data_IF_060308268045
#
_entry.id   IF_060308268045
#
_cell.length_a   1.000
_cell.length_b   1.000
_cell.length_c   1.000
_cell.angle_alpha   90.00
_cell.angle_beta   90.00
_cell.angle_gamma   90.00
#
_symmetry.space_group_name_H-M   'P 1'
#
loop_
_entity.id
_entity.type
_entity.pdbx_description
1 polymer ?
#
# COMPACT_ATOMS: atom_id res chain seq x y z
N UNK A 1 8.76 -7.05 -3.65
CA UNK A 1 9.58 -6.66 -2.26
C UNK A 1 9.07 -7.59 -1.52
N UNK A 2 10.88 -8.00 -0.88
CA UNK A 2 10.69 -9.38 0.33
C UNK A 2 9.92 -9.15 1.25
N UNK A 3 9.92 -7.46 1.85
CA UNK A 3 8.69 -7.42 3.03
C UNK A 3 6.98 -7.54 2.41
N UNK A 4 6.66 -7.00 0.95
CA UNK A 4 5.00 -7.29 0.40
C UNK A 4 5.13 -8.88 0.84
N UNK A 5 6.00 -9.81 0.64
CA UNK A 5 5.71 -11.62 0.40
C UNK A 5 5.63 -11.80 2.03
N UNK A 6 6.25 -10.95 2.80
CA UNK A 6 6.09 -11.20 4.42
C UNK A 6 4.78 -10.68 4.79
N UNK A 7 4.26 -9.96 4.66
CA UNK A 7 2.65 -9.25 4.37
C UNK A 7 1.77 -10.17 4.40
N UNK A 8 1.45 -10.29 2.98
CA UNK A 8 1.08 -11.53 2.38
C UNK A 8 1.18 -12.94 3.20
N UNK A 9 1.93 -13.42 3.07
CA UNK A 9 2.42 -14.47 3.98
C UNK A 9 1.83 -14.90 5.17
N UNK A 10 1.86 -13.59 6.09
CA UNK A 10 1.42 -13.26 7.36
C UNK A 10 0.23 -13.13 7.53
N UNK A 11 -0.82 -12.44 6.69
CA UNK A 11 -2.57 -12.66 6.40
C UNK A 11 -2.37 -13.94 6.29
N UNK A 12 -2.24 -15.00 5.58
CA UNK A 12 -2.67 -16.13 5.27
C UNK A 12 -2.12 -17.30 6.37
N UNK A 13 -1.33 -17.01 6.68
CA UNK A 13 -1.32 -17.69 8.15
C UNK A 13 -1.88 -17.17 9.38
N UNK A 14 -2.41 -16.30 9.46
CA UNK A 14 -3.62 -16.02 10.10
C UNK A 14 -5.30 -16.20 9.72
N UNK A 15 -5.12 -17.17 8.67
CA UNK A 15 -6.04 -17.74 7.67
C UNK A 15 -7.33 -16.67 7.13
N UNK A 16 -6.61 -15.54 6.74
CA UNK A 16 -7.22 -14.63 5.79
C UNK A 16 -6.37 -15.00 4.34
N UNK A 17 -7.19 -15.38 3.16
CA UNK A 17 -6.59 -14.72 2.14
C UNK A 17 -6.72 -13.81 1.45
N UNK A 18 -5.27 -13.40 1.17
CA UNK A 18 -4.23 -12.77 0.74
C UNK A 18 -3.46 -12.66 -0.82
N UNK A 19 -3.39 -11.45 -1.38
CA UNK A 19 -3.09 -11.35 -2.48
C UNK A 19 -2.08 -10.22 -2.95
N UNK A 20 -1.08 -10.93 -3.68
CA UNK A 20 0.14 -9.39 -3.70
C UNK A 20 -0.21 -9.20 -4.85
N UNK A 21 -0.57 -7.75 -5.36
CA UNK A 21 -0.55 -7.31 -6.16
C UNK A 21 0.32 -6.28 -7.14
N UNK A 22 0.92 -5.64 -7.98
CA UNK A 22 1.68 -4.68 -8.85
C UNK A 22 1.23 -3.48 -8.54
N UNK A 23 -0.10 -3.27 -9.29
CA UNK A 23 -1.71 -2.32 -9.80
C UNK A 23 -2.33 -2.91 -9.51
N UNK A 24 -3.52 -1.61 -9.42
CA UNK A 24 -5.04 -2.08 -9.18
C UNK A 24 -5.61 -2.77 -9.78
N UNK A 25 -5.39 -2.77 -11.27
CA UNK A 25 -6.06 -3.53 -12.57
C UNK A 25 -5.82 -5.09 -12.26
N UNK A 26 -5.19 -5.79 -11.31
CA UNK A 26 -4.53 -6.85 -11.22
C UNK A 26 -5.74 -7.26 -10.28
N UNK A 27 -6.60 -6.79 -9.42
CA UNK A 27 -7.70 -6.98 -8.72
C UNK A 27 -9.13 -7.74 -9.27
N UNK A 28 -8.72 -8.55 -8.79
CA UNK A 28 -9.92 -9.94 -9.26
C UNK A 28 -11.17 -9.56 -8.62
N UNK A 29 -12.67 -8.95 -9.16
CA UNK A 29 -13.61 -9.09 -8.49
C UNK A 29 -14.04 -10.68 -7.61
N UNK A 30 -13.97 -11.50 -8.41
CA UNK A 30 -14.47 -12.59 -7.13
C UNK A 30 -13.79 -13.17 -5.86
N UNK A 31 -12.60 -12.27 -6.25
CA UNK A 31 -11.74 -12.13 -4.49
C UNK A 31 -12.78 -11.61 -3.78
N UNK A 32 -13.69 -10.97 -3.94
CA UNK A 32 -14.26 -9.99 -3.55
C UNK A 32 -15.98 -10.32 -2.90
N UNK A 33 -16.31 -11.36 -3.47
CA UNK A 33 -17.36 -12.03 -3.49
C UNK A 33 -17.92 -12.54 -1.90
N UNK A 34 -19.08 -12.57 -1.85
CA UNK A 34 -19.60 -12.81 -0.08
C UNK A 34 -18.01 -12.19 1.02
N UNK A 35 -17.17 -11.32 0.73
CA UNK A 35 -16.64 -10.46 1.47
C UNK A 35 -17.35 -9.83 2.29
N UNK A 36 -16.95 -9.01 3.56
CA UNK A 36 -17.79 -8.01 4.33
C UNK A 36 -16.71 -6.69 4.79
N UNK A 37 -15.23 -7.49 4.56
CA UNK A 37 -14.35 -6.79 4.87
C UNK A 37 -13.13 -6.70 4.16
N UNK A 38 -12.39 -5.90 3.86
CA UNK A 38 -11.13 -5.79 2.57
C UNK A 38 -10.42 -5.14 3.64
N UNK A 39 -9.08 -5.51 3.69
CA UNK A 39 -8.07 -5.04 4.58
C UNK A 39 -6.92 -4.33 3.31
N UNK A 40 -6.51 -3.56 3.35
CA UNK A 40 -5.29 -2.91 2.18
C UNK A 40 -3.84 -2.58 3.20
N UNK A 41 -3.04 -2.73 2.57
CA UNK A 41 -1.68 -2.58 2.96
C UNK A 41 -0.82 -2.77 2.03
N UNK A 42 0.35 -2.16 2.43
CA UNK A 42 1.23 -1.74 1.46
C UNK A 42 2.94 -2.14 1.96
N UNK A 43 3.90 -2.59 1.20
CA UNK A 43 5.35 -2.96 0.91
C UNK A 43 6.05 -1.68 1.63
N UNK A 44 6.72 -0.86 2.80
CA UNK A 44 7.35 0.10 2.29
C UNK A 44 7.82 0.77 1.42
N UNK A 45 8.26 0.06 0.33
CA UNK A 45 8.72 0.64 -1.17
C UNK A 45 8.05 0.93 -1.87
N UNK A 46 6.50 0.45 -1.73
CA UNK A 46 5.47 1.11 -2.64
C UNK A 46 4.58 2.15 -2.55
N UNK A 47 4.58 3.11 -3.40
CA UNK A 47 4.16 4.89 -3.66
C UNK A 47 2.95 4.73 -3.38
N UNK A 48 2.67 5.83 -2.65
CA UNK A 48 1.18 6.30 -2.11
C UNK A 48 -0.03 6.04 -3.09
N UNK A 49 0.65 6.40 -4.30
CA UNK A 49 -0.52 6.39 -5.54
C UNK A 49 -1.31 4.94 -5.72
N UNK A 50 -0.03 3.99 -5.55
CA UNK A 50 -0.71 2.78 -5.43
C UNK A 50 -1.81 2.33 -4.96
N UNK A 51 -1.32 2.34 -3.32
CA UNK A 51 -2.65 2.44 -2.59
C UNK A 51 -3.58 2.98 -2.80
N UNK A 52 -3.58 4.68 -3.39
CA UNK A 52 -4.52 5.07 -3.38
C UNK A 52 -5.74 4.60 -4.96
N UNK A 53 -4.82 3.91 -5.80
CA UNK A 53 -5.40 3.47 -6.73
C UNK A 53 -6.37 2.11 -6.71
N UNK A 54 -5.36 1.17 -5.71
CA UNK A 54 -6.27 0.20 -5.20
C UNK A 54 -7.71 0.51 -4.56
N UNK A 55 -7.40 1.78 -3.66
CA UNK A 55 -8.83 2.08 -3.18
C UNK A 55 -9.74 2.22 -3.48
N UNK A 56 -9.33 3.03 -4.55
CA UNK A 56 -10.15 3.60 -5.70
C UNK A 56 -10.76 2.71 -6.51
N UNK A 57 -10.48 1.60 -6.75
CA UNK A 57 -10.45 0.46 -7.81
C UNK A 57 -11.82 -0.40 -6.79
N UNK A 58 -11.44 -0.85 -5.19
CA UNK A 58 -12.28 -1.09 -4.47
C UNK A 58 -13.46 -0.58 -4.21
N UNK A 59 -13.20 1.01 -4.50
CA UNK A 59 -14.84 1.40 -4.23
C UNK A 59 -15.77 1.20 -5.32
N UNK A 60 -14.67 1.02 -6.73
CA UNK A 60 -15.41 1.38 -8.18
C UNK A 60 -16.51 -0.27 -7.88
N UNK A 61 -15.69 -1.06 -7.33
CA UNK A 61 -16.11 -2.96 -7.19
C UNK A 61 -17.07 -3.02 -5.75
N UNK A 62 -17.68 -1.55 -5.29
CA UNK A 62 -18.79 -1.70 -4.52
C UNK A 62 -18.32 -1.46 -2.74
N UNK A 63 -17.02 -1.01 -2.71
CA UNK A 63 -16.25 -0.98 -1.68
C UNK A 63 -16.60 0.63 -0.73
N UNK A 64 -16.99 0.78 0.14
CA UNK A 64 -17.22 2.18 0.90
C UNK A 64 -15.57 3.01 1.23
N UNK A 65 -15.83 4.17 1.75
CA UNK A 65 -14.48 5.11 1.89
C UNK A 65 -13.56 3.92 3.00
N UNK A 66 -12.35 3.84 2.85
CA UNK A 66 -11.57 3.28 3.59
C UNK A 66 -11.86 3.98 5.12
N UNK A 67 -11.60 3.31 6.08
CA UNK A 67 -11.60 3.27 7.70
C UNK A 67 -10.07 3.05 7.69
N UNK A 68 -9.07 4.60 8.35
CA UNK A 68 -7.43 4.26 8.57
C UNK A 68 -7.68 3.73 9.88
N UNK A 69 -6.48 2.56 9.75
CA UNK A 69 -6.59 1.78 11.14
C UNK A 69 -5.19 2.42 11.73
N UNK A 70 -5.50 3.03 13.00
CA UNK A 70 -4.17 3.64 13.31
C UNK A 70 -3.37 2.60 13.86
N UNK A 71 -2.00 2.69 13.52
CA UNK A 71 -1.00 2.67 13.21
C UNK A 71 0.07 2.30 14.91
N UNK A 72 1.13 2.35 14.68
CA UNK A 72 2.34 2.80 15.61
C UNK A 72 2.98 4.12 14.90
N UNK A 73 2.78 5.11 15.69
CA UNK A 73 3.41 6.09 15.16
C UNK A 73 5.30 5.96 14.79
N UNK A 74 5.32 6.39 13.59
CA UNK A 74 6.71 6.44 12.70
C UNK A 74 7.64 7.62 12.76
N UNK A 75 8.63 7.84 13.68
CA UNK A 75 8.68 9.35 13.47
C UNK A 75 10.25 9.33 12.95
N UNK A 76 10.74 8.12 12.27
CA UNK A 76 11.89 8.46 11.62
C UNK A 76 12.13 8.97 10.32
N UNK A 77 13.18 9.83 10.17
CA UNK A 77 13.37 10.58 9.05
C UNK A 77 15.16 10.40 8.44
N UNK A 78 15.47 9.53 7.66
CA UNK A 78 16.67 10.00 6.76
C UNK A 78 17.43 11.15 5.66
N UNK A 79 17.90 11.98 6.90
CA UNK A 79 18.10 13.17 5.98
C UNK A 79 19.10 13.06 4.68
N UNK A 80 19.22 13.45 3.77
CA UNK A 80 19.64 13.36 2.78
C UNK A 80 21.40 13.95 3.64
N UNK A 81 22.77 13.17 3.22
CA UNK A 81 23.64 13.53 3.72
C UNK A 81 24.58 14.86 2.97
N UNK A 82 24.91 15.82 3.79
CA UNK A 82 25.14 17.16 3.08
C UNK A 82 25.57 17.21 1.71
N UNK A 83 26.98 16.40 1.17
CA UNK A 83 27.59 16.01 -0.03
C UNK A 83 26.50 15.38 -1.36
N UNK A 84 25.47 14.90 -0.46
CA UNK A 84 24.13 14.47 -1.92
C UNK A 84 23.40 15.60 -2.13
N UNK A 85 23.45 16.94 -1.59
CA UNK A 85 22.55 17.96 -1.41
C UNK A 85 22.57 18.49 -3.08
N UNK A 86 22.29 18.26 -4.18
CA UNK A 86 22.56 19.17 -5.12
C UNK A 86 21.67 20.21 -5.18
N UNK A 87 22.79 21.51 -4.98
CA UNK A 87 22.21 23.25 -4.75
C UNK A 87 21.71 23.24 -5.96
N UNK A 88 20.00 23.56 -5.70
CA UNK A 88 19.26 24.01 -6.49
C UNK A 88 19.60 25.24 -7.35
N UNK A 89 20.64 25.42 -8.37
CA UNK A 89 21.46 26.28 -9.11
C UNK A 89 20.51 27.11 -9.46
N UNK A 90 19.55 28.26 -9.81
CA UNK A 90 19.23 29.28 -10.19
C UNK A 90 18.73 28.53 -11.76
N UNK A 91 18.27 28.25 -12.48
CA UNK A 91 17.35 28.77 -13.30
C UNK A 91 17.12 29.88 -13.37
N UNK A 92 18.36 31.00 -14.09
CA UNK A 92 17.75 32.09 -14.85
C UNK A 92 17.28 32.13 -16.09
#
# INVERSE_FOLDING_TARGET
SSNSNRLRELAERMGTPAHLIDEAGQIDPAWLEGKQSIGVTAGASAPEVLVNDVISRLRELGGQTPEEIDGREENIVFSMPRELRIDAVNVG
#
